data_IF_073805672669
#
_entry.id   IF_073805672669
#
_cell.length_a   1.000
_cell.length_b   1.000
_cell.length_c   1.000
_cell.angle_alpha   90.00
_cell.angle_beta   90.00
_cell.angle_gamma   90.00
#
_symmetry.space_group_name_H-M   'P 1'
#
loop_
_entity.id
_entity.type
_entity.pdbx_description
1 polymer ?
#
# COMPACT_ATOMS: atom_id res chain seq x y z
N UNK A 1 8.00 -92.97 -48.20
CA UNK A 1 8.02 -91.88 -49.01
C UNK A 1 7.29 -90.79 -48.02
N UNK A 2 7.55 -89.81 -47.41
CA UNK A 2 6.98 -89.08 -46.45
C UNK A 2 6.57 -87.63 -46.62
N UNK A 3 5.39 -87.22 -47.22
CA UNK A 3 5.23 -85.80 -47.04
C UNK A 3 4.94 -84.98 -45.65
N UNK A 4 6.14 -84.28 -46.26
CA UNK A 4 5.40 -83.45 -44.51
C UNK A 4 5.19 -81.84 -45.20
N UNK A 5 3.35 -81.89 -43.88
CA UNK A 5 2.54 -80.80 -44.47
C UNK A 5 3.01 -79.27 -43.56
N UNK A 6 3.83 -78.86 -43.96
CA UNK A 6 3.93 -77.44 -43.07
C UNK A 6 2.74 -76.24 -43.12
N UNK A 7 1.83 -76.63 -41.55
CA UNK A 7 1.02 -75.35 -41.40
C UNK A 7 1.23 -74.09 -40.92
N UNK A 8 1.56 -73.28 -41.67
CA UNK A 8 1.91 -71.87 -41.41
C UNK A 8 0.73 -70.96 -40.20
N UNK A 9 0.89 -70.71 -38.80
CA UNK A 9 0.10 -70.30 -38.13
C UNK A 9 1.08 -68.83 -38.22
N UNK A 10 0.13 -68.23 -38.68
CA UNK A 10 -0.72 -66.64 -39.65
C UNK A 10 -0.69 -66.43 -37.54
N UNK A 11 0.01 -65.54 -36.95
CA UNK A 11 -0.03 -64.84 -35.42
C UNK A 11 -0.27 -63.22 -36.08
N UNK A 12 -1.29 -62.98 -35.87
CA UNK A 12 -2.13 -61.81 -36.10
C UNK A 12 -1.79 -60.75 -34.49
N UNK A 13 -0.72 -59.98 -34.99
CA UNK A 13 -0.29 -59.01 -33.55
C UNK A 13 -1.21 -57.78 -34.26
N UNK A 14 -2.37 -57.34 -33.12
CA UNK A 14 -3.05 -56.20 -33.00
C UNK A 14 -2.83 -55.23 -32.20
N UNK A 15 -1.87 -54.21 -32.94
CA UNK A 15 -1.07 -53.35 -31.72
C UNK A 15 -2.26 -52.30 -31.06
N UNK A 16 -2.65 -52.41 -30.21
CA UNK A 16 -3.67 -51.72 -29.98
C UNK A 16 -2.84 -50.17 -29.52
N UNK A 17 -3.32 -49.28 -30.34
CA UNK A 17 -2.46 -47.68 -30.20
C UNK A 17 -3.15 -46.93 -29.53
N UNK A 18 -2.66 -47.15 -28.28
CA UNK A 18 -2.88 -45.75 -26.90
C UNK A 18 -3.32 -44.41 -27.14
N UNK A 19 -3.69 -43.70 -27.83
CA UNK A 19 -3.94 -42.50 -28.27
C UNK A 19 -3.39 -41.89 -26.69
N UNK A 20 -2.45 -41.24 -26.14
CA UNK A 20 -1.97 -40.27 -25.15
C UNK A 20 -2.31 -39.06 -25.82
N UNK A 21 -3.59 -38.93 -25.06
CA UNK A 21 -3.93 -37.29 -25.16
C UNK A 21 -3.07 -36.41 -24.25
N UNK A 22 -2.44 -35.14 -24.94
CA UNK A 22 -1.75 -34.56 -24.17
C UNK A 22 -2.54 -33.70 -22.77
N UNK A 23 -2.26 -34.53 -21.43
CA UNK A 23 -2.72 -33.34 -20.52
C UNK A 23 -2.03 -32.18 -20.57
N UNK A 24 -3.10 -31.22 -20.85
CA UNK A 24 -2.86 -30.19 -21.21
C UNK A 24 -2.96 -30.12 -19.52
N UNK A 25 -2.01 -29.31 -19.50
CA UNK A 25 -1.83 -29.05 -17.53
C UNK A 25 -2.08 -27.38 -18.17
N UNK A 26 -3.33 -26.91 -17.69
CA UNK A 26 -4.09 -26.30 -17.49
C UNK A 26 -3.07 -24.79 -16.72
N UNK A 27 -2.41 -24.19 -17.14
CA UNK A 27 -1.86 -23.33 -16.14
C UNK A 27 -2.85 -22.29 -15.75
N UNK A 28 -2.90 -22.80 -13.97
CA UNK A 28 -3.91 -22.07 -12.98
C UNK A 28 -3.08 -20.54 -13.09
N UNK A 29 -3.99 -19.58 -14.19
CA UNK A 29 -3.39 -18.67 -13.57
C UNK A 29 -4.31 -18.06 -12.61
N UNK A 30 -3.19 -17.64 -11.78
CA UNK A 30 -3.56 -17.29 -9.93
C UNK A 30 -4.05 -16.34 -9.77
N UNK A 31 -5.44 -16.22 -9.89
CA UNK A 31 -5.82 -15.22 -10.27
C UNK A 31 -5.84 -14.06 -8.59
N UNK A 32 -5.74 -13.04 -9.33
CA UNK A 32 -4.75 -12.16 -8.15
C UNK A 32 -6.39 -12.29 -7.00
N UNK A 33 -6.51 -12.21 -5.92
CA UNK A 33 -7.17 -12.12 -4.83
C UNK A 33 -8.13 -10.57 -5.35
N UNK A 34 -9.41 -10.61 -4.73
CA UNK A 34 -10.37 -9.62 -5.02
C UNK A 34 -9.93 -8.26 -3.96
N UNK A 35 -9.89 -8.85 -2.91
CA UNK A 35 -9.86 -7.93 -1.70
C UNK A 35 -8.22 -6.85 -2.37
N UNK A 36 -7.31 -7.53 -2.58
CA UNK A 36 -6.13 -7.23 -3.17
C UNK A 36 -6.23 -5.58 -4.02
N UNK A 37 -5.17 -4.83 -4.10
CA UNK A 37 -5.41 -3.53 -4.48
C UNK A 37 -5.07 -4.21 -6.28
N UNK A 38 -6.63 -3.71 -6.81
CA UNK A 38 -6.86 -3.79 -8.59
C UNK A 38 -6.10 -3.48 -9.97
N UNK A 39 -5.30 -3.46 -10.58
CA UNK A 39 -4.56 -3.12 -11.45
C UNK A 39 -5.68 -1.71 -12.20
N UNK A 40 -5.00 -0.77 -12.25
CA UNK A 40 -5.73 0.33 -13.12
C UNK A 40 -5.01 0.31 -14.82
N UNK A 41 -3.67 0.80 -14.45
CA UNK A 41 -2.69 1.17 -15.66
C UNK A 41 -1.29 0.63 -15.11
N UNK A 42 -0.85 -0.20 -16.23
CA UNK A 42 0.68 -0.62 -15.98
C UNK A 42 1.77 0.51 -15.56
N UNK A 43 1.56 1.01 -16.74
CA UNK A 43 2.53 1.94 -17.13
C UNK A 43 3.50 2.99 -15.95
N UNK A 44 1.91 3.14 -15.15
CA UNK A 44 1.95 3.85 -13.85
C UNK A 44 2.14 2.72 -12.70
N UNK A 45 2.48 1.52 -12.77
CA UNK A 45 2.22 1.01 -11.65
C UNK A 45 0.76 0.91 -10.69
N UNK A 46 0.13 1.35 -11.13
CA UNK A 46 -1.07 1.59 -10.66
C UNK A 46 -1.99 1.31 -10.46
N UNK A 47 -2.81 1.49 -9.18
CA UNK A 47 -3.69 -0.01 -8.64
C UNK A 47 -4.90 0.81 -7.68
N UNK A 48 -5.76 0.13 -7.43
CA UNK A 48 -7.09 0.56 -7.09
C UNK A 48 -6.84 0.14 -5.78
N UNK A 49 -6.78 0.53 -4.33
CA UNK A 49 -6.79 -0.36 -3.05
C UNK A 49 -8.25 -0.36 -2.56
N UNK A 50 -9.09 0.82 -2.70
CA UNK A 50 -10.40 0.77 -1.93
C UNK A 50 -11.40 1.77 -3.30
N UNK A 51 -12.05 1.90 -3.15
CA UNK A 51 -13.24 2.91 -4.15
C UNK A 51 -12.60 4.32 -4.05
N UNK A 52 -11.28 4.79 -3.39
CA UNK A 52 -11.27 6.04 -2.85
C UNK A 52 -9.74 6.49 -2.65
N UNK A 53 -9.15 5.31 -2.83
CA UNK A 53 -7.93 5.17 -2.84
C UNK A 53 -6.91 4.21 -3.50
N UNK A 54 -6.08 5.25 -4.17
CA UNK A 54 -5.27 4.62 -5.16
C UNK A 54 -3.79 4.63 -4.65
N UNK A 55 -2.73 3.62 -5.77
CA UNK A 55 -1.43 3.55 -5.22
C UNK A 55 -0.64 3.63 -6.62
N UNK A 56 0.41 4.10 -7.05
CA UNK A 56 1.20 4.52 -8.02
C UNK A 56 3.00 4.28 -7.78
N UNK A 57 3.68 4.28 -9.06
CA UNK A 57 4.61 4.96 -9.20
C UNK A 57 4.49 6.21 -9.23
N UNK A 58 5.81 7.27 -9.11
CA UNK A 58 5.77 8.80 -9.73
C UNK A 58 5.08 8.46 -11.28
N UNK A 59 4.00 9.40 -11.10
CA UNK A 59 3.39 9.81 -12.26
C UNK A 59 4.10 10.46 -12.99
N UNK A 60 3.84 11.33 -14.53
CA UNK A 60 4.05 12.40 -15.03
C UNK A 60 3.08 13.09 -15.79
N UNK A 61 3.13 13.88 -16.43
CA UNK A 61 1.78 15.07 -17.37
C UNK A 61 1.17 13.57 -17.98
N UNK A 62 1.35 13.13 -18.29
CA UNK A 62 0.43 11.97 -19.16
C UNK A 62 -0.09 11.02 -18.36
N UNK A 63 -0.28 11.09 -17.08
CA UNK A 63 -1.24 10.54 -16.33
C UNK A 63 -2.19 11.03 -15.97
N UNK A 64 -2.08 13.10 -16.22
CA UNK A 64 -3.48 13.78 -15.93
C UNK A 64 -4.47 13.13 -16.28
N UNK A 65 -4.71 12.79 -17.75
CA UNK A 65 -6.35 12.48 -18.25
C UNK A 65 -7.11 11.39 -17.47
N UNK A 66 -6.05 10.19 -16.77
CA UNK A 66 -6.25 9.41 -16.10
C UNK A 66 -6.76 9.61 -14.67
N UNK A 67 -5.86 10.85 -14.54
CA UNK A 67 -6.45 10.93 -12.78
C UNK A 67 -7.52 11.53 -12.80
N UNK A 68 -7.85 12.37 -14.02
CA UNK A 68 -9.10 12.90 -14.22
C UNK A 68 -10.43 12.26 -14.21
N UNK A 69 -10.23 11.04 -15.21
CA UNK A 69 -11.30 9.82 -14.78
C UNK A 69 -11.34 9.60 -14.18
N UNK A 70 -10.36 9.27 -13.11
CA UNK A 70 -10.57 8.85 -11.66
C UNK A 70 -10.78 9.55 -10.60
N UNK A 71 -11.10 11.08 -11.00
CA UNK A 71 -11.58 12.37 -9.98
C UNK A 71 -10.40 12.35 -8.63
N UNK A 72 -9.39 11.75 -9.08
CA UNK A 72 -8.21 12.03 -8.38
C UNK A 72 -8.09 13.58 -7.90
N UNK A 73 -8.59 13.56 -6.42
CA UNK A 73 -8.59 15.25 -5.69
C UNK A 73 -7.11 15.31 -4.79
N UNK A 74 -6.47 14.42 -4.74
CA UNK A 74 -5.28 14.85 -3.52
C UNK A 74 -4.21 13.48 -4.35
N UNK A 75 -3.29 14.03 -4.07
CA UNK A 75 -1.73 13.07 -4.92
C UNK A 75 -0.76 13.65 -3.10
N UNK A 76 -0.74 12.38 -2.77
CA UNK A 76 0.10 12.32 -1.15
C UNK A 76 1.20 11.81 -2.35
N UNK A 77 2.82 12.52 -2.11
CA UNK A 77 4.00 12.05 -2.35
C UNK A 77 5.07 11.43 -1.00
N UNK A 78 5.39 10.76 -1.14
CA UNK A 78 6.34 10.07 -0.23
C UNK A 78 7.87 10.36 -0.70
N UNK A 79 8.12 11.21 -1.82
CA UNK A 79 9.35 11.78 -2.47
C UNK A 79 9.82 13.33 -1.45
N UNK A 80 10.94 13.50 -1.41
CA UNK A 80 11.16 14.97 -1.36
C UNK A 80 11.35 16.18 -2.14
N UNK A 81 10.97 15.50 -3.66
CA UNK A 81 10.82 16.07 -4.65
C UNK A 81 9.54 16.67 -4.50
N UNK A 82 8.82 17.85 -5.49
CA UNK A 82 7.38 18.07 -5.38
C UNK A 82 6.98 18.28 -6.96
N UNK A 83 5.69 17.30 -6.32
CA UNK A 83 5.18 17.28 -8.15
C UNK A 83 4.40 18.23 -8.30
N UNK A 84 4.52 19.73 -8.18
CA UNK A 84 4.27 20.62 -8.73
C UNK A 84 5.02 20.79 -10.14
N UNK A 85 6.03 19.43 -10.95
CA UNK A 85 6.68 19.72 -12.18
C UNK A 85 5.63 19.20 -13.11
N UNK A 86 5.07 18.65 -12.63
CA UNK A 86 3.99 17.42 -13.74
C UNK A 86 2.90 17.61 -12.94
N UNK A 87 1.83 17.90 -12.26
CA UNK A 87 0.69 17.82 -11.40
C UNK A 87 0.30 19.69 -11.40
N UNK A 88 0.15 20.19 -12.27
CA UNK A 88 -0.06 21.93 -11.86
C UNK A 88 -1.81 22.18 -12.57
N UNK A 89 -2.61 21.03 -12.43
CA UNK A 89 -4.07 20.91 -12.56
C UNK A 89 -4.48 21.58 -11.33
N UNK A 90 -5.49 22.27 -11.72
CA UNK A 90 -6.35 23.53 -10.54
C UNK A 90 -7.05 22.24 -10.29
N UNK A 91 -7.34 22.64 -8.64
CA UNK A 91 -8.38 21.59 -7.80
C UNK A 91 -8.02 20.43 -7.42
N UNK A 92 -6.63 20.09 -8.02
CA UNK A 92 -6.44 19.21 -7.23
C UNK A 92 -5.21 19.33 -6.14
N UNK A 93 -5.04 18.65 -5.31
CA UNK A 93 -4.24 19.05 -3.74
C UNK A 93 -3.18 18.59 -3.63
N UNK A 94 -1.81 18.83 -3.09
CA UNK A 94 -0.84 18.42 -3.19
C UNK A 94 -0.32 17.88 -1.39
N UNK A 95 0.52 16.90 -1.46
CA UNK A 95 0.67 17.01 0.07
C UNK A 95 1.87 15.79 -0.08
N UNK A 96 2.66 16.70 0.72
CA UNK A 96 4.29 15.91 0.42
C UNK A 96 4.52 15.55 1.93
N UNK A 97 5.24 14.16 1.83
CA UNK A 97 5.50 13.42 2.94
C UNK A 97 6.60 12.41 2.61
N UNK A 98 7.68 13.74 2.64
CA UNK A 98 9.44 12.58 2.65
C UNK A 98 9.47 11.88 3.55
N UNK A 99 10.03 10.53 2.99
CA UNK A 99 10.94 9.39 4.66
C UNK A 99 11.47 8.17 3.89
N UNK A 100 12.28 8.00 4.47
CA UNK A 100 12.93 6.60 4.22
C UNK A 100 12.49 5.51 4.79
N UNK A 101 12.43 4.35 3.94
CA UNK A 101 12.18 3.21 4.44
C UNK A 101 12.55 2.38 6.14
N UNK A 102 14.30 2.62 5.34
CA UNK A 102 15.24 2.12 6.60
C UNK A 102 15.81 2.97 8.04
N UNK A 103 14.60 4.09 7.81
CA UNK A 103 14.22 4.87 9.11
C UNK A 103 13.37 5.84 9.70
N UNK A 104 11.87 4.86 9.09
CA UNK A 104 10.88 5.03 9.32
C UNK A 104 10.40 4.96 10.81
N UNK A 105 9.56 5.54 11.37
CA UNK A 105 9.11 5.56 12.80
C UNK A 105 7.92 5.63 12.78
N UNK A 106 7.16 5.44 13.93
CA UNK A 106 5.61 5.77 14.10
C UNK A 106 4.68 6.56 13.64
N UNK A 107 5.90 8.19 14.08
CA UNK A 107 5.48 9.33 13.81
C UNK A 107 5.22 9.51 11.84
N UNK A 108 6.57 8.98 11.48
CA UNK A 108 6.23 9.02 10.02
C UNK A 108 4.89 8.26 9.09
N UNK A 109 4.80 7.18 9.82
CA UNK A 109 3.37 6.55 9.39
C UNK A 109 1.91 6.90 9.98
N UNK A 110 1.96 7.52 10.94
CA UNK A 110 0.80 8.36 12.06
C UNK A 110 -0.06 9.56 10.73
N UNK A 111 1.24 10.09 10.35
CA UNK A 111 1.35 11.12 9.58
C UNK A 111 0.88 11.05 8.08
N UNK A 112 1.62 9.92 7.70
CA UNK A 112 1.24 9.56 6.27
C UNK A 112 -0.85 9.06 5.90
N UNK A 113 -0.86 7.68 7.37
CA UNK A 113 -1.82 7.69 7.69
C UNK A 113 -3.46 8.33 7.67
N UNK A 114 -2.94 9.81 8.52
CA UNK A 114 -4.07 10.73 8.80
C UNK A 114 -4.05 11.42 7.27
N UNK A 115 -2.93 12.04 7.11
CA UNK A 115 -3.13 12.85 5.84
C UNK A 115 -3.92 11.96 4.55
N UNK A 116 -4.02 10.46 4.47
CA UNK A 116 -4.67 9.63 3.46
C UNK A 116 -6.32 9.62 4.10
N UNK A 117 -6.22 9.25 5.45
CA UNK A 117 -8.00 9.30 5.59
C UNK A 117 -8.14 10.70 5.55
N UNK A 118 -7.84 11.83 5.59
CA UNK A 118 -8.43 13.20 5.73
C UNK A 118 -8.19 13.56 4.08
N UNK A 119 -7.74 13.27 3.47
CA UNK A 119 -8.00 13.21 2.12
C UNK A 119 -9.30 12.40 1.46
N UNK A 120 -9.18 10.86 1.67
CA UNK A 120 -10.25 10.35 1.38
C UNK A 120 -11.66 10.67 1.79
N UNK A 121 -11.98 11.80 2.89
CA UNK A 121 -12.92 12.41 3.29
C UNK A 121 -13.55 13.23 2.51
N UNK A 122 -12.49 14.07 1.54
CA UNK A 122 -12.89 15.05 0.44
C UNK A 122 -13.05 14.41 -1.02
N UNK A 123 -12.44 13.38 -1.43
CA UNK A 123 -12.30 12.41 -2.59
C UNK A 123 -11.22 11.32 -2.31
N UNK A 124 -11.19 11.05 -3.59
CA UNK A 124 -10.22 10.09 -4.01
C UNK A 124 -8.93 10.49 -4.66
N UNK A 125 -7.97 9.64 -3.67
CA UNK A 125 -6.94 10.32 -3.45
C UNK A 125 -5.71 9.09 -3.92
N UNK A 126 -4.63 9.92 -4.78
CA UNK A 126 -3.57 8.74 -5.22
C UNK A 126 -2.19 8.84 -4.06
N UNK A 127 -1.47 8.05 -3.56
CA UNK A 127 -0.42 7.79 -2.91
C UNK A 127 0.58 7.62 -3.93
N UNK A 128 2.03 8.00 -3.69
CA UNK A 128 2.92 7.46 -4.73
C UNK A 128 4.63 7.91 -4.28
N UNK A 129 5.18 6.49 -4.98
CA UNK A 129 6.61 6.93 -4.37
C UNK A 129 7.63 6.85 -5.93
N UNK A 130 8.63 6.48 -6.01
CA UNK A 130 9.27 6.22 -7.26
C UNK A 130 9.05 5.44 -8.12
N UNK A 131 8.64 4.07 -7.50
CA UNK A 131 8.57 2.88 -8.37
C UNK A 131 7.18 2.56 -7.63
N UNK A 132 6.43 2.86 -6.67
CA UNK A 132 4.95 2.64 -6.18
C UNK A 132 5.03 1.26 -4.84
N UNK A 133 6.49 0.63 -5.06
CA UNK A 133 6.50 -0.54 -4.29
C UNK A 133 7.09 -0.29 -3.00
N UNK A 134 8.51 0.10 -2.36
CA UNK A 134 9.10 0.52 -1.08
C UNK A 134 8.48 1.34 -0.45
N UNK A 135 8.58 2.76 -0.71
CA UNK A 135 7.39 3.68 0.47
C UNK A 135 6.09 3.72 0.02
N UNK A 136 5.68 4.15 -0.64
CA UNK A 136 4.07 3.38 -0.76
C UNK A 136 3.68 2.09 -0.47
N UNK A 137 4.31 0.64 -0.81
CA UNK A 137 3.59 -0.36 -0.09
C UNK A 137 3.80 -0.34 1.28
N UNK A 138 5.25 0.25 1.97
CA UNK A 138 4.74 0.04 3.58
C UNK A 138 3.46 0.81 3.56
N UNK A 139 3.45 2.57 3.63
CA UNK A 139 1.93 3.15 4.20
C UNK A 139 0.62 2.45 3.38
N UNK A 140 0.72 1.77 2.49
CA UNK A 140 -0.20 1.00 2.18
C UNK A 140 -0.57 -0.25 2.49
N UNK A 141 0.75 -1.38 3.36
CA UNK A 141 0.44 -2.00 3.82
C UNK A 141 0.24 -1.49 5.54
N UNK A 142 0.38 -0.69 5.67
CA UNK A 142 0.11 0.17 7.29
C UNK A 142 -1.44 0.50 7.17
N UNK A 143 -1.96 0.90 6.22
CA UNK A 143 -3.40 1.33 5.84
C UNK A 143 -3.98 0.01 6.13
N UNK A 144 -3.85 -0.96 5.26
CA UNK A 144 -4.79 -2.21 5.53
C UNK A 144 -4.58 -2.58 7.37
N UNK A 145 -3.18 -2.94 7.55
CA UNK A 145 -3.18 -3.34 9.37
C UNK A 145 -4.26 -2.62 9.90
N UNK A 146 -3.79 -0.73 9.80
CA UNK A 146 -4.33 -0.18 11.07
C UNK A 146 -5.49 0.27 10.95
N UNK A 147 -5.89 1.14 9.55
CA UNK A 147 -7.10 1.51 9.04
C UNK A 147 -8.49 0.10 8.98
N UNK A 148 -7.94 -0.64 7.90
CA UNK A 148 -8.96 -1.69 7.30
C UNK A 148 -8.96 -2.64 7.86
N UNK A 149 -8.00 -2.74 8.79
CA UNK A 149 -8.40 -4.31 10.10
C UNK A 149 -7.70 -5.51 9.64
N UNK A 150 -7.24 -5.69 8.31
CA UNK A 150 -6.18 -6.90 8.08
C UNK A 150 -5.11 -7.22 8.71
N UNK A 151 -5.02 -8.85 8.88
CA UNK A 151 -3.64 -9.31 9.78
C UNK A 151 -2.65 -8.45 8.91
N UNK A 152 -1.37 -8.58 9.62
CA UNK A 152 -0.24 -8.39 8.81
C UNK A 152 0.26 -9.08 7.96
N UNK A 153 0.16 -10.67 7.54
CA UNK A 153 0.38 -11.72 6.90
C UNK A 153 -0.32 -11.16 5.99
N UNK A 154 -1.77 -10.82 6.00
CA UNK A 154 -2.40 -10.64 4.72
C UNK A 154 -2.05 -9.56 3.98
N UNK A 155 -1.62 -8.16 4.67
CA UNK A 155 -1.14 -6.61 4.07
C UNK A 155 0.48 -7.52 3.69
N UNK A 156 1.30 -8.06 4.37
CA UNK A 156 2.74 -8.23 3.92
C UNK A 156 2.54 -9.33 2.58
N UNK A 157 1.34 -9.98 2.75
CA UNK A 157 1.21 -11.01 1.39
C UNK A 157 0.86 -10.32 0.13
N UNK A 158 -0.16 -9.13 -0.08
CA UNK A 158 -0.58 -8.40 -0.73
C UNK A 158 1.27 -6.66 -1.32
N UNK A 159 1.33 -6.89 -0.31
CA UNK A 159 3.11 -6.04 -0.65
C UNK A 159 4.15 -6.61 -1.18
N UNK A 160 4.30 -7.93 -0.89
CA UNK A 160 5.24 -8.54 -1.35
C UNK A 160 4.56 -9.38 -2.38
N UNK A 161 3.59 -10.22 -3.06
CA UNK A 161 3.16 -11.09 -4.22
C UNK A 161 2.69 -10.05 -5.16
N UNK A 162 1.96 -8.82 -4.71
CA UNK A 162 0.63 -7.67 -5.15
C UNK A 162 1.53 -7.27 -6.72
N UNK A 163 2.53 -8.03 -7.05
CA UNK A 163 3.28 -7.11 -8.40
C UNK A 163 3.57 -5.80 -8.54
N UNK A 164 3.80 -5.14 -7.19
CA UNK A 164 3.70 -3.58 -7.00
C UNK A 164 5.34 -3.67 -7.65
N UNK A 165 5.96 -4.54 -7.90
CA UNK A 165 7.96 -4.32 -8.24
C UNK A 165 8.33 -5.58 -7.77
N UNK A 166 10.11 -5.00 -7.71
CA UNK A 166 10.88 -6.64 -7.07
C UNK A 166 10.79 -6.14 -5.20
N UNK A 167 10.72 -7.41 -4.91
CA UNK A 167 10.60 -7.45 -3.58
C UNK A 167 11.98 -7.25 -2.82
N UNK A 168 13.38 -7.22 -3.04
CA UNK A 168 14.47 -7.07 -2.81
C UNK A 168 14.41 -6.00 -2.41
N UNK A 169 13.70 -4.84 -2.36
CA UNK A 169 13.52 -3.35 -1.72
C UNK A 169 12.65 -3.32 -0.80
N UNK A 170 11.94 -4.20 -0.42
CA UNK A 170 10.73 -4.00 0.53
C UNK A 170 11.35 -4.41 2.38
N UNK A 171 12.32 -5.09 2.13
CA UNK A 171 12.80 -5.77 3.80
C UNK A 171 13.07 -4.76 4.62
N UNK A 172 13.12 -3.29 4.56
CA UNK A 172 12.78 -2.25 5.79
C UNK A 172 11.12 -2.10 6.26
N UNK A 173 10.94 -2.04 5.14
CA UNK A 173 9.14 -1.76 4.82
C UNK A 173 8.69 -3.04 5.99
N UNK A 174 8.89 -4.47 5.05
CA UNK A 174 8.36 -5.09 5.60
C UNK A 174 8.83 -5.35 7.44
N UNK A 175 9.69 -5.45 7.38
CA UNK A 175 10.46 -5.68 8.95
C UNK A 175 9.76 -4.80 9.98
N UNK A 176 9.61 -3.03 9.73
CA UNK A 176 8.14 -2.38 10.01
C UNK A 176 7.12 -2.62 10.39
N UNK A 177 6.52 -2.65 9.54
CA UNK A 177 5.20 -3.59 9.37
C UNK A 177 5.20 -4.61 10.45
N UNK A 178 6.18 -5.86 10.29
CA UNK A 178 6.44 -7.04 11.55
C UNK A 178 5.92 -6.79 12.62
N UNK A 179 7.02 -5.48 12.93
CA UNK A 179 7.51 -5.09 14.20
C UNK A 179 6.25 -4.19 14.94
N UNK A 180 6.06 -3.42 14.08
CA UNK A 180 4.74 -1.84 14.06
C UNK A 180 3.78 -3.19 15.59
N UNK A 181 3.58 -1.87 16.44
CA UNK A 181 2.69 -2.28 17.71
C UNK A 181 1.34 -1.61 16.74
N UNK A 182 0.31 -2.04 16.52
CA UNK A 182 -0.87 -1.88 15.76
C UNK A 182 -2.04 -1.41 16.59
N UNK A 183 -2.00 -1.84 17.40
CA UNK A 183 -2.99 -1.28 18.98
C UNK A 183 -2.59 0.13 19.56
N UNK A 184 -1.14 -0.01 19.16
CA UNK A 184 -0.76 1.46 19.64
C UNK A 184 -0.91 2.70 18.52
N UNK A 185 -1.04 2.03 17.34
CA UNK A 185 -0.69 3.09 15.89
C UNK A 185 -2.16 3.07 15.81
N UNK A 186 -3.07 2.52 16.32
CA UNK A 186 -4.89 2.71 16.27
C UNK A 186 -5.12 3.99 17.16
N UNK A 187 -4.81 3.57 18.73
CA UNK A 187 -5.11 4.58 20.17
C UNK A 187 -4.20 6.29 18.86
N UNK A 188 -2.97 5.87 18.96
CA UNK A 188 -2.47 7.18 18.66
C UNK A 188 -3.04 7.60 17.03
N UNK A 189 -3.59 7.17 16.05
CA UNK A 189 -4.14 7.72 15.27
C UNK A 189 -4.76 8.73 15.77
N UNK A 190 -6.45 7.54 16.06
CA UNK A 190 -7.64 7.93 16.86
C UNK A 190 -7.52 9.54 17.56
N UNK A 191 -6.75 9.41 18.49
CA UNK A 191 -6.46 10.97 19.38
C UNK A 191 -5.57 11.49 18.90
N UNK A 192 -4.97 11.48 17.69
CA UNK A 192 -4.57 12.89 16.61
C UNK A 192 -3.23 13.10 17.38
N UNK A 193 -2.60 11.85 18.01
CA UNK A 193 -1.54 11.78 18.68
C UNK A 193 -0.17 11.39 17.51
N UNK A 194 1.03 12.54 17.62
CA UNK A 194 1.65 12.52 16.32
C UNK A 194 3.10 11.31 16.40
N UNK A 195 2.97 10.44 17.48
CA UNK A 195 4.23 9.21 17.72
C UNK A 195 2.82 8.20 18.95
N UNK A 196 3.32 7.12 18.69
CA UNK A 196 3.25 5.92 19.92
C UNK A 196 3.89 6.15 21.07
N UNK A 197 4.90 7.24 20.82
CA UNK A 197 5.42 7.94 22.43
C UNK A 197 5.48 9.03 23.24
N UNK A 198 4.90 9.05 24.03
CA UNK A 198 5.01 10.07 24.68
C UNK A 198 6.41 10.91 24.77
N UNK A 199 7.35 10.30 24.13
CA UNK A 199 9.18 10.97 24.72
C UNK A 199 9.67 11.33 22.95
N UNK A 200 8.72 11.21 22.10
CA UNK A 200 8.81 11.32 20.76
C UNK A 200 8.89 13.25 20.80
N UNK A 201 9.61 13.98 20.14
CA UNK A 201 10.53 14.97 19.95
C UNK A 201 8.46 15.84 19.72
N UNK A 202 7.54 15.34 18.71
CA UNK A 202 6.94 16.09 18.39
C UNK A 202 5.86 15.83 19.26
N UNK A 203 5.62 15.21 20.21
CA UNK A 203 4.59 14.78 21.32
C UNK A 203 5.44 16.09 22.66
N UNK A 204 6.70 16.20 22.51
CA UNK A 204 7.50 16.96 23.53
C UNK A 204 6.75 18.96 23.03
N UNK A 205 6.70 19.05 22.01
CA UNK A 205 6.80 20.15 21.10
C UNK A 205 4.97 20.66 21.27
N UNK A 206 4.30 20.08 21.30
CA UNK A 206 2.91 19.45 21.59
C UNK A 206 2.44 19.95 23.07
N UNK A 207 2.99 19.43 24.06
CA UNK A 207 2.80 19.66 25.37
C UNK A 207 3.25 21.03 25.73
N UNK A 208 4.98 21.62 25.09
CA UNK A 208 4.97 23.23 25.43
C UNK A 208 4.43 23.82 25.16
N UNK A 209 3.73 23.47 23.75
CA UNK A 209 3.19 24.81 23.22
C UNK A 209 1.62 24.73 23.82
N UNK A 210 1.01 23.55 24.88
CA UNK A 210 -0.23 23.45 25.47
C UNK A 210 0.05 24.40 26.53
N UNK A 211 1.42 24.01 27.32
CA UNK A 211 1.84 24.82 28.58
C UNK A 211 1.71 26.60 28.52
N UNK A 212 2.23 26.74 27.16
CA UNK A 212 2.43 28.47 27.20
C UNK A 212 0.95 29.01 26.83
N UNK A 213 0.11 28.65 27.30
CA UNK A 213 -1.29 28.83 27.13
C UNK A 213 -1.92 28.97 28.71
N UNK A 214 -1.19 29.14 29.46
CA UNK A 214 -1.43 29.53 31.27
C UNK A 214 -2.35 30.88 31.42
N UNK A 215 -3.41 30.81 31.71
CA UNK A 215 -4.35 32.36 31.34
C UNK A 215 -3.45 33.32 32.38
N UNK A 216 -2.97 34.35 32.28
CA UNK A 216 -2.17 35.58 32.85
C UNK A 216 -3.10 35.86 33.96
N UNK A 217 -3.29 35.38 35.53
CA UNK A 217 -3.68 35.54 36.06
C UNK A 217 -3.83 37.38 36.50
N UNK A 218 -4.72 37.98 36.11
CA UNK A 218 -4.97 39.13 36.09
C UNK A 218 -4.75 39.74 37.82
N UNK A 219 -3.41 40.02 37.99
CA UNK A 219 -3.27 41.18 39.46
C UNK A 219 -4.50 41.50 39.63
N UNK A 220 -5.67 42.20 39.68
CA UNK A 220 -6.42 43.08 39.51
C UNK A 220 -7.27 42.52 40.01
N UNK A 221 -8.02 40.94 40.22
CA UNK A 221 -8.81 40.11 40.27
C UNK A 221 -8.82 40.29 42.00
N UNK A 222 -8.22 40.38 42.64
CA UNK A 222 -7.38 40.12 43.92
C UNK A 222 -8.25 41.24 45.22
N UNK A 223 -8.64 41.93 45.12
CA UNK A 223 -8.50 43.13 45.88
C UNK A 223 -9.88 43.16 46.49
N UNK A 224 -11.13 42.77 47.67
CA UNK A 224 -12.04 43.16 47.87
C UNK A 224 -12.80 44.43 48.04
N UNK A 225 -13.32 44.85 47.28
CA UNK A 225 -14.03 46.68 47.87
C UNK A 225 -14.65 46.54 49.06
N UNK A 226 -13.93 47.58 50.42
CA UNK A 226 -14.30 48.16 51.03
C UNK A 226 -15.14 49.29 51.11
#
# INVERSE_FOLDING_TARGET
MLKLCFRSLLCLALFAAVAQTPAQAAEATETRPPEWAQPVEKDYNLYQMSPTLYRSSLPDGGALPLLMKLKIGTVITFLPESDARWLSTPGVERVQLPYRTNHVDDSDILRALRAVQEAEAKGPVLMHCKHGSDRTGLVAAMYRVVVQGWSKEDALNEMTEGGFGDSHHFKDGVRYVMQADVDKLRTALANGDCSTSVFALCSLKSWVNSTATIPRLDPQAALPQR
#
